data_IF_306294066493
#
_entry.id   IF_306294066493
#
_cell.length_a   1.000
_cell.length_b   1.000
_cell.length_c   1.000
_cell.angle_alpha   90.00
_cell.angle_beta   90.00
_cell.angle_gamma   90.00
#
_symmetry.space_group_name_H-M   'P 1'
#
loop_
_entity.id
_entity.type
_entity.pdbx_description
1 polymer ?
#
# COMPACT_ATOMS: atom_id res chain seq x y z
N UNK A 1 5.40 8.33 -5.82
CA UNK A 1 5.26 9.44 -6.57
C UNK A 1 3.32 8.60 -7.10
N UNK A 2 2.84 9.11 -7.17
CA UNK A 2 1.35 8.68 -7.67
C UNK A 2 0.63 9.34 -8.62
N UNK A 3 0.35 9.31 -9.75
CA UNK A 3 -0.80 10.06 -9.80
C UNK A 3 -1.69 10.51 -9.70
N UNK A 4 -2.90 11.31 -10.28
CA UNK A 4 -4.51 11.11 -9.94
C UNK A 4 -5.39 9.76 -10.41
N UNK A 5 -4.44 8.87 -10.66
CA UNK A 5 -5.37 7.73 -11.06
C UNK A 5 -5.75 7.69 -12.44
N UNK A 6 -6.09 8.36 -13.55
CA UNK A 6 -6.17 8.08 -14.73
C UNK A 6 -4.82 7.87 -15.60
N UNK A 7 -5.16 6.86 -16.07
CA UNK A 7 -3.64 6.25 -17.21
C UNK A 7 -3.42 7.56 -17.76
N UNK A 8 -3.91 7.77 -18.42
CA UNK A 8 -3.25 9.08 -19.83
C UNK A 8 -2.55 9.96 -18.83
N UNK A 9 -3.57 10.79 -17.77
CA UNK A 9 -2.54 11.87 -17.05
C UNK A 9 -1.95 11.52 -16.38
N UNK A 10 -1.81 10.01 -15.97
CA UNK A 10 -0.67 9.58 -14.85
C UNK A 10 0.46 9.42 -15.61
N UNK A 11 0.28 8.71 -17.10
CA UNK A 11 1.37 8.80 -17.74
C UNK A 11 2.40 9.98 -18.21
N UNK A 12 1.17 11.16 -18.36
CA UNK A 12 1.47 12.58 -18.93
C UNK A 12 2.36 12.55 -17.89
N UNK A 13 2.21 12.64 -16.13
CA UNK A 13 2.47 13.38 -14.93
C UNK A 13 4.39 12.28 -14.77
N UNK A 14 3.79 11.08 -14.85
CA UNK A 14 5.12 10.34 -14.17
C UNK A 14 6.25 10.24 -15.05
N UNK A 15 6.03 10.09 -16.49
CA UNK A 15 7.56 10.30 -17.32
C UNK A 15 8.16 11.49 -16.91
N UNK A 16 8.23 13.11 -17.27
CA UNK A 16 8.53 13.98 -16.93
C UNK A 16 9.30 14.18 -15.02
N UNK A 17 8.46 13.64 -14.82
CA UNK A 17 8.94 13.41 -12.68
C UNK A 17 9.95 12.33 -13.09
N UNK A 18 9.89 11.07 -13.77
CA UNK A 18 10.73 9.96 -13.45
C UNK A 18 12.51 10.26 -14.13
N UNK A 19 12.63 11.29 -14.96
CA UNK A 19 13.31 12.20 -15.46
C UNK A 19 14.07 12.82 -14.75
N UNK A 20 12.85 14.21 -14.24
CA UNK A 20 13.59 15.00 -13.18
C UNK A 20 14.14 14.30 -12.13
N UNK A 21 13.77 13.59 -11.66
CA UNK A 21 14.10 12.73 -10.35
C UNK A 21 15.41 12.05 -10.38
N UNK A 22 15.95 11.75 -11.69
CA UNK A 22 16.92 10.60 -11.93
C UNK A 22 18.16 10.55 -10.64
N UNK A 23 18.13 9.68 -10.30
CA UNK A 23 19.30 9.42 -8.92
C UNK A 23 18.55 9.46 -7.79
N UNK A 24 17.64 10.04 -7.64
CA UNK A 24 16.21 9.76 -6.40
C UNK A 24 16.21 8.64 -6.15
N UNK A 25 15.98 7.54 -6.77
CA UNK A 25 15.31 6.21 -6.62
C UNK A 25 14.01 6.46 -6.10
N UNK A 26 13.19 7.15 -6.85
CA UNK A 26 11.95 7.41 -6.12
C UNK A 26 11.31 5.99 -6.64
N UNK A 27 10.18 5.62 -5.52
CA UNK A 27 9.10 4.58 -5.82
C UNK A 27 8.26 5.26 -6.97
N UNK A 28 7.42 4.89 -7.78
CA UNK A 28 7.23 5.00 -9.30
C UNK A 28 5.44 4.61 -8.96
N UNK A 29 4.46 4.85 -9.42
CA UNK A 29 3.26 3.96 -9.04
C UNK A 29 1.93 5.17 -9.65
N UNK A 30 0.62 4.51 -10.43
CA UNK A 30 0.36 3.16 -9.81
C UNK A 30 0.48 2.39 -11.40
N UNK A 31 1.50 1.27 -11.02
CA UNK A 31 1.29 -0.18 -12.03
C UNK A 31 -0.09 -0.73 -11.97
N UNK A 32 -0.82 -0.71 -12.57
CA UNK A 32 -2.14 -1.72 -12.73
C UNK A 32 -1.93 -2.38 -14.03
N UNK A 33 -2.69 -3.54 -13.89
CA UNK A 33 -2.50 -4.37 -15.53
C UNK A 33 -3.05 -3.91 -16.68
N UNK A 34 -3.33 -2.55 -16.55
CA UNK A 34 -4.01 -1.97 -17.72
C UNK A 34 -2.92 -0.70 -18.13
N UNK A 35 -2.27 -0.41 -17.07
CA UNK A 35 -1.57 0.86 -17.40
C UNK A 35 0.12 0.73 -16.36
N UNK A 36 0.95 -0.43 -16.90
CA UNK A 36 2.55 -0.79 -16.30
C UNK A 36 3.00 -0.31 -17.03
N UNK A 37 3.05 -0.65 -18.66
CA UNK A 37 4.15 -0.26 -19.37
C UNK A 37 4.88 1.07 -19.32
N UNK A 38 4.02 2.41 -19.76
CA UNK A 38 4.85 3.31 -19.53
C UNK A 38 5.89 3.72 -18.16
N UNK A 39 4.83 3.64 -16.77
CA UNK A 39 5.43 3.34 -15.59
C UNK A 39 6.78 2.71 -15.89
N UNK A 40 7.09 1.69 -15.84
CA UNK A 40 8.29 0.95 -16.10
C UNK A 40 8.96 1.29 -17.07
N UNK A 41 8.72 1.47 -18.20
CA UNK A 41 10.16 1.98 -18.96
C UNK A 41 10.65 3.49 -18.83
N UNK A 42 9.96 3.81 -17.66
CA UNK A 42 9.94 5.60 -17.47
C UNK A 42 10.61 5.34 -16.13
N UNK A 43 10.63 4.18 -14.88
CA UNK A 43 11.34 3.47 -13.89
C UNK A 43 12.55 3.04 -14.13
N UNK A 44 12.66 2.42 -15.31
CA UNK A 44 14.00 1.74 -15.93
C UNK A 44 14.90 2.25 -16.56
N UNK A 45 14.50 3.49 -17.10
CA UNK A 45 15.36 4.11 -18.43
C UNK A 45 16.04 5.55 -16.71
N UNK A 46 15.28 5.75 -15.46
CA UNK A 46 15.75 6.68 -14.77
C UNK A 46 16.55 5.77 -13.27
N UNK A 47 16.14 4.22 -13.51
CA UNK A 47 16.74 3.76 -11.85
C UNK A 47 15.54 4.08 -11.00
N UNK A 48 14.60 3.97 -11.09
CA UNK A 48 13.77 3.75 -9.83
C UNK A 48 12.78 2.78 -9.61
N UNK A 49 12.05 2.88 -8.78
CA UNK A 49 11.16 1.87 -8.42
C UNK A 49 9.82 1.94 -8.91
N UNK A 50 8.77 0.72 -8.78
CA UNK A 50 7.86 0.56 -9.29
C UNK A 50 6.81 0.19 -7.94
N UNK A 51 5.60 0.75 -7.77
CA UNK A 51 4.72 0.43 -7.16
C UNK A 51 2.99 -0.42 -7.86
N UNK A 52 3.49 -2.19 -7.43
CA UNK A 52 2.56 -3.30 -8.21
C UNK A 52 1.20 -2.80 -7.65
N UNK A 53 -0.36 -2.45 -8.32
CA UNK A 53 -1.11 -2.35 -7.16
C UNK A 53 -2.46 -3.10 -8.02
N UNK A 54 -2.47 -3.98 -7.56
CA UNK A 54 -4.10 -5.19 -7.15
C UNK A 54 -5.48 -5.09 -6.41
N UNK A 55 -6.20 -5.68 -7.17
CA UNK A 55 -7.51 -5.40 -5.91
C UNK A 55 -7.53 -7.10 -5.10
N UNK A 56 -6.99 -7.01 -3.93
CA UNK A 56 -7.04 -7.98 -3.48
C UNK A 56 -7.19 -8.94 -3.81
N UNK A 57 -6.45 -9.67 -4.72
CA UNK A 57 -5.89 -11.33 -5.21
C UNK A 57 -5.15 -11.42 -5.40
N UNK A 58 -4.44 -12.60 -4.68
CA UNK A 58 -3.29 -13.60 -5.04
C UNK A 58 -2.64 -13.79 -6.20
N UNK A 59 -3.79 -13.95 -6.68
CA UNK A 59 -2.98 -14.89 -8.64
C UNK A 59 -2.67 -13.45 -8.96
N UNK A 60 -3.91 -12.18 -8.87
CA UNK A 60 -3.50 -10.74 -9.51
C UNK A 60 -2.04 -10.09 -9.49
N UNK A 61 -2.12 -9.90 -7.78
CA UNK A 61 -0.94 -9.39 -7.30
C UNK A 61 0.80 -10.19 -7.80
N UNK A 62 0.20 -11.99 -7.86
CA UNK A 62 1.77 -12.40 -8.33
C UNK A 62 1.61 -12.10 -10.15
N UNK A 63 0.79 -11.97 -10.80
CA UNK A 63 0.80 -11.81 -12.11
C UNK A 63 1.40 -10.66 -13.02
N UNK A 64 0.84 -9.35 -11.73
CA UNK A 64 1.19 -8.29 -12.63
C UNK A 64 2.50 -8.23 -12.02
N UNK A 65 3.76 -8.90 -10.71
CA UNK A 65 4.58 -8.78 -10.68
C UNK A 65 5.51 -9.59 -11.66
N UNK A 66 5.19 -10.45 -12.23
CA UNK A 66 5.72 -11.08 -13.49
C UNK A 66 5.79 -10.10 -14.63
N UNK A 67 4.42 -9.70 -15.39
CA UNK A 67 4.58 -8.53 -16.21
C UNK A 67 5.20 -7.11 -16.03
N UNK A 68 5.57 -7.07 -14.87
CA UNK A 68 6.78 -5.20 -14.69
C UNK A 68 8.14 -6.13 -14.69
N UNK A 69 8.38 -7.54 -14.13
CA UNK A 69 9.55 -8.05 -14.21
C UNK A 69 10.01 -8.50 -15.96
N UNK A 70 9.04 -9.45 -16.35
CA UNK A 70 9.45 -9.47 -17.94
C UNK A 70 9.41 -8.19 -18.75
N UNK A 71 9.34 -6.80 -18.50
CA UNK A 71 9.66 -5.65 -18.83
C UNK A 71 11.06 -5.27 -18.42
N UNK A 72 12.20 -6.37 -18.06
CA UNK A 72 13.07 -6.21 -17.07
C UNK A 72 13.76 -5.11 -15.72
N UNK A 73 12.65 -5.41 -15.61
CA UNK A 73 12.97 -4.31 -14.01
C UNK A 73 13.20 -5.66 -12.85
N UNK A 74 14.25 -5.50 -12.19
CA UNK A 74 14.57 -6.64 -11.57
C UNK A 74 13.54 -6.77 -10.16
N UNK A 75 13.38 -7.68 -9.40
CA UNK A 75 11.85 -8.44 -8.67
C UNK A 75 12.48 -7.10 -6.97
N UNK A 76 13.69 -6.76 -6.58
CA UNK A 76 13.61 -6.01 -6.03
C UNK A 76 13.72 -4.64 -5.77
N UNK A 77 13.03 -4.13 -6.78
CA UNK A 77 12.77 -2.33 -7.47
C UNK A 77 11.43 -2.89 -7.56
N UNK A 78 10.11 -3.74 -7.36
CA UNK A 78 8.99 -3.75 -7.12
C UNK A 78 8.30 -3.71 -5.92
N UNK A 79 7.82 -3.07 -5.38
CA UNK A 79 6.68 -2.97 -4.24
C UNK A 79 5.55 -3.57 -4.72
N UNK A 80 4.80 -4.23 -4.03
CA UNK A 80 3.58 -4.83 -4.31
C UNK A 80 2.75 -4.42 -3.16
N UNK A 81 1.66 -4.08 -3.55
CA UNK A 81 0.62 -3.50 -3.43
C UNK A 81 -0.81 -3.92 -3.32
N UNK A 82 -1.24 -5.17 -2.18
CA UNK A 82 -2.52 -5.77 -2.50
C UNK A 82 -3.36 -4.98 -2.52
N UNK A 83 -3.74 -3.56 -2.26
CA UNK A 83 -4.81 -2.94 -1.60
C UNK A 83 -5.15 -3.49 -0.58
N UNK A 84 -6.09 -2.72 0.21
CA UNK A 84 -6.79 -2.93 1.57
C UNK A 84 -8.43 -2.26 1.22
N UNK A 85 -8.55 -2.77 2.60
CA UNK A 85 -10.31 -1.96 3.03
C UNK A 85 -9.56 -1.18 4.66
N UNK A 86 -10.78 -0.35 4.35
CA UNK A 86 -11.21 0.09 6.02
C UNK A 86 -11.20 -0.98 7.19
N UNK A 87 -11.00 -0.74 8.85
CA UNK A 87 -11.56 -1.52 9.40
C UNK A 87 -13.08 -1.07 9.21
N UNK A 88 -14.37 -2.67 9.38
CA UNK A 88 -15.54 -2.63 8.73
C UNK A 88 -15.84 -2.58 7.09
N UNK A 89 -15.11 -2.24 6.54
CA UNK A 89 -15.53 -2.28 5.36
C UNK A 89 -14.45 -2.83 4.32
N UNK A 90 -14.48 -4.06 4.98
CA UNK A 90 -13.51 -5.23 3.99
C UNK A 90 -11.95 -5.64 3.83
N UNK A 91 -11.61 -5.14 5.17
CA UNK A 91 -10.15 -5.00 5.71
C UNK A 91 -9.99 -6.48 5.65
N UNK A 92 -10.65 -7.52 6.07
CA UNK A 92 -10.43 -9.20 6.60
C UNK A 92 -10.12 -9.62 4.92
N UNK A 93 -10.51 -8.47 3.57
CA UNK A 93 -10.25 -9.34 2.04
C UNK A 93 -8.65 -9.05 2.24
N UNK A 94 -8.50 -8.15 2.86
CA UNK A 94 -6.59 -7.67 2.21
C UNK A 94 -6.07 -8.24 3.31
N UNK A 95 -6.73 -8.70 5.05
CA UNK A 95 -5.72 -9.21 5.74
C UNK A 95 -5.16 -10.39 5.17
N UNK A 96 -6.38 -11.42 4.87
CA UNK A 96 -6.11 -12.80 4.20
C UNK A 96 -5.18 -12.69 2.87
N UNK A 97 -5.63 -11.71 2.26
CA UNK A 97 -4.64 -12.07 0.98
C UNK A 97 -3.13 -11.60 1.20
N UNK A 98 -3.03 -10.71 2.04
CA UNK A 98 -1.55 -10.10 2.63
C UNK A 98 -0.73 -11.24 3.46
N UNK A 99 -1.35 -12.64 3.80
CA UNK A 99 -1.30 -13.40 4.73
C UNK A 99 -0.74 -14.45 3.60
N UNK A 100 -1.69 -14.92 2.74
CA UNK A 100 -1.64 -16.02 1.79
C UNK A 100 -0.12 -15.03 1.02
N UNK A 101 -0.16 -14.11 0.91
CA UNK A 101 1.62 -13.37 -0.01
C UNK A 101 2.44 -14.01 1.00
N UNK A 102 2.46 -13.31 1.75
CA UNK A 102 3.40 -13.87 3.04
C UNK A 102 4.01 -15.27 3.32
N UNK A 103 2.64 -16.21 3.34
CA UNK A 103 3.24 -17.70 3.26
C UNK A 103 3.73 -17.92 2.12
N UNK A 104 3.45 -17.54 1.05
CA UNK A 104 3.97 -18.38 -0.87
C UNK A 104 5.35 -17.23 -0.46
N UNK A 105 5.56 -16.24 -0.35
CA UNK A 105 7.16 -15.77 0.07
C UNK A 105 7.61 -16.62 0.74
N UNK A 106 7.62 -16.96 1.88
CA UNK A 106 7.97 -18.24 2.63
C UNK A 106 8.04 -19.34 2.17
N UNK A 107 7.05 -19.68 1.56
CA UNK A 107 7.32 -21.18 0.94
C UNK A 107 8.63 -21.10 -0.24
N UNK A 108 8.89 -19.78 -0.72
CA UNK A 108 10.14 -19.92 -1.70
C UNK A 108 9.46 -19.13 -2.94
N UNK A 109 8.23 -18.92 -3.30
CA UNK A 109 7.72 -17.97 -4.43
C UNK A 109 8.30 -16.68 -4.91
N UNK A 110 9.31 -16.28 -5.42
CA UNK A 110 10.07 -15.26 -5.38
C UNK A 110 9.01 -13.94 -5.89
N UNK A 111 7.98 -14.59 -6.81
CA UNK A 111 7.16 -13.43 -7.57
C UNK A 111 6.01 -12.71 -6.27
N UNK A 112 6.06 -13.36 -5.43
CA UNK A 112 5.37 -12.60 -4.10
C UNK A 112 6.19 -12.20 -2.92
N UNK A 113 7.53 -12.26 -2.78
CA UNK A 113 8.69 -11.54 -2.00
C UNK A 113 8.84 -10.61 -1.72
N UNK A 114 7.82 -9.62 -2.81
CA UNK A 114 8.27 -8.01 -2.92
C UNK A 114 7.61 -7.28 -1.84
N UNK A 115 8.55 -6.70 -1.18
CA UNK A 115 7.39 -5.91 0.26
C UNK A 115 5.87 -5.44 -0.40
N UNK A 116 4.97 -5.61 0.75
CA UNK A 116 4.05 -5.06 1.06
C UNK A 116 3.92 -3.82 1.85
N UNK A 117 2.88 -2.84 0.79
CA UNK A 117 2.81 -1.39 0.50
C UNK A 117 0.89 -1.27 0.90
N UNK A 118 0.94 -0.60 1.81
CA UNK A 118 -1.06 -0.78 1.62
C UNK A 118 -1.33 0.80 2.06
N UNK A 119 -2.30 1.51 2.03
CA UNK A 119 -2.75 3.10 2.25
C UNK A 119 -3.63 2.67 3.31
N UNK A 120 -3.77 2.33 4.73
CA UNK A 120 -4.62 2.73 5.44
C UNK A 120 -5.13 3.58 5.79
N UNK A 121 -4.02 5.30 5.69
CA UNK A 121 -4.91 6.29 5.59
C UNK A 121 -6.07 6.69 4.43
N UNK A 122 -5.83 6.12 3.38
CA UNK A 122 -6.47 6.58 2.33
C UNK A 122 -7.90 5.87 2.17
N UNK A 123 -7.91 4.44 3.10
CA UNK A 123 -9.13 3.91 3.07
C UNK A 123 -9.70 3.93 4.49
N UNK A 124 -9.18 4.26 5.70
CA UNK A 124 -9.82 4.95 6.73
C UNK A 124 -10.19 6.49 6.98
N UNK A 125 -9.79 6.99 5.93
CA UNK A 125 -10.13 8.64 5.96
C UNK A 125 -11.19 8.42 4.87
N UNK A 126 -11.80 7.75 4.31
CA UNK A 126 -12.97 7.49 3.60
C UNK A 126 -14.75 7.09 4.09
N UNK A 127 -14.04 6.28 4.95
CA UNK A 127 -15.42 5.52 5.62
C UNK A 127 -16.11 6.55 6.52
N UNK A 128 -17.72 6.49 7.03
CA UNK A 128 -18.59 7.55 7.98
C UNK A 128 -17.62 7.85 9.22
N UNK A 129 -17.46 6.63 9.72
CA UNK A 129 -16.93 6.78 11.49
C UNK A 129 -15.82 7.53 11.78
N UNK A 130 -14.88 7.71 10.85
CA UNK A 130 -13.90 8.57 10.47
C UNK A 130 -13.72 10.00 10.30
N UNK A 131 -15.03 10.16 9.30
CA UNK A 131 -15.41 11.48 8.43
C UNK A 131 -16.36 11.98 8.61
N UNK A 132 -17.51 11.75 9.95
CA UNK A 132 -18.44 12.13 10.28
C UNK A 132 -18.77 12.72 11.74
N UNK A 133 -18.28 13.80 11.96
CA UNK A 133 -18.95 14.19 13.61
C UNK A 133 -19.98 14.33 14.29
N UNK A 134 -21.18 14.65 13.01
CA UNK A 134 -22.72 15.05 13.63
C UNK A 134 -23.42 14.53 13.00
N UNK A 135 -24.53 13.73 13.71
CA UNK A 135 -25.87 12.91 12.92
C UNK A 135 -24.87 11.85 13.04
N UNK A 136 -24.77 11.62 13.64
CA UNK A 136 -24.44 10.11 14.17
C UNK A 136 -24.85 9.44 15.28
N UNK A 137 -25.30 8.18 15.78
CA UNK A 137 -25.80 7.64 16.88
C UNK A 137 -24.16 8.52 18.26
N UNK A 138 -24.63 9.02 19.13
CA UNK A 138 -24.19 8.62 20.91
C UNK A 138 -22.84 7.81 20.90
N UNK A 139 -23.64 6.54 21.30
CA UNK A 139 -22.99 5.25 21.15
C UNK A 139 -21.73 5.24 20.26
N UNK A 140 -21.09 6.08 19.30
CA UNK A 140 -19.93 6.16 18.67
C UNK A 140 -18.90 7.02 19.48
N UNK A 141 -19.26 7.55 20.80
CA UNK A 141 -18.53 8.36 21.05
C UNK A 141 -18.16 9.88 20.62
N UNK A 142 -16.73 10.39 20.86
CA UNK A 142 -15.99 11.08 20.34
C UNK A 142 -15.39 11.42 19.34
N UNK A 143 -15.82 11.72 18.31
CA UNK A 143 -15.44 11.89 16.99
C UNK A 143 -13.63 12.09 16.94
N UNK A 144 -13.05 12.76 17.67
CA UNK A 144 -11.85 12.64 17.46
C UNK A 144 -11.00 11.63 17.61
N UNK A 145 -11.12 11.12 18.93
CA UNK A 145 -10.82 9.75 19.13
C UNK A 145 -11.19 8.66 18.27
N UNK A 146 -12.37 8.46 17.92
CA UNK A 146 -13.11 7.61 16.98
C UNK A 146 -12.25 7.56 15.62
N UNK A 147 -11.87 8.51 15.19
CA UNK A 147 -11.67 9.00 13.97
C UNK A 147 -9.73 8.23 13.71
N UNK A 148 -9.07 8.86 14.66
CA UNK A 148 -7.71 8.19 15.26
C UNK A 148 -7.77 6.68 15.39
N UNK A 149 -8.69 6.43 16.14
CA UNK A 149 -8.47 5.25 16.15
C UNK A 149 -8.73 3.97 15.00
N UNK A 150 -10.02 4.42 13.65
CA UNK A 150 -9.78 4.35 13.07
C UNK A 150 -8.96 3.78 11.68
N UNK A 151 -8.08 5.01 11.96
CA UNK A 151 -6.77 4.90 10.89
C UNK A 151 -5.86 3.62 11.68
N UNK A 152 -5.60 3.92 13.21
CA UNK A 152 -4.64 3.54 13.88
C UNK A 152 -5.24 1.87 14.35
N UNK A 153 -6.24 1.52 13.98
CA UNK A 153 -6.63 -0.67 14.20
C UNK A 153 -6.63 -0.61 13.12
N UNK A 154 -6.43 0.35 11.97
CA UNK A 154 -6.54 -0.71 10.30
C UNK A 154 -4.83 -0.70 10.28
N UNK A 155 -4.51 0.43 10.16
CA UNK A 155 -2.94 0.43 10.17
C UNK A 155 -2.13 -0.77 11.38
N UNK A 156 -2.62 -1.11 12.16
CA UNK A 156 -2.47 -2.22 13.48
C UNK A 156 -2.54 -3.45 12.55
N UNK A 157 -3.87 -3.67 12.17
CA UNK A 157 -4.29 -5.02 11.86
C UNK A 157 -3.05 -5.56 10.56
N UNK A 158 -3.01 -4.93 9.25
CA UNK A 158 -2.54 -4.77 8.20
C UNK A 158 -0.74 -4.88 8.55
N UNK A 159 -0.51 -4.07 9.72
CA UNK A 159 0.85 -5.09 9.99
C UNK A 159 0.77 -6.64 10.96
N UNK A 160 -0.30 -6.98 11.70
CA UNK A 160 -0.31 -8.55 11.67
C UNK A 160 -0.35 -9.29 10.22
N UNK A 161 -0.77 -8.76 9.58
CA UNK A 161 -0.92 -9.31 7.87
C UNK A 161 0.27 -9.34 7.24
N UNK A 162 1.20 -8.51 7.69
CA UNK A 162 2.61 -8.68 7.18
C UNK A 162 2.96 -7.80 6.12
N UNK A 163 2.54 -6.32 6.44
CA UNK A 163 2.58 -4.94 5.76
C UNK A 163 4.09 -4.56 6.02
N UNK A 164 5.03 -4.45 4.99
CA UNK A 164 5.88 -3.76 5.53
C UNK A 164 6.51 -2.31 5.38
N UNK A 165 5.16 -1.54 4.54
CA UNK A 165 5.25 -0.08 4.28
C UNK A 165 3.75 0.36 4.51
N UNK A 166 3.22 1.42 5.44
CA UNK A 166 2.40 2.12 5.72
C UNK A 166 2.75 3.26 5.22
N UNK A 167 0.94 3.82 4.68
CA UNK A 167 1.11 5.13 4.35
C UNK A 167 -0.10 5.64 5.03
N UNK A 168 -0.20 6.56 5.94
CA UNK A 168 -0.68 7.01 6.85
C UNK A 168 -0.85 8.69 6.34
N UNK A 169 -1.54 9.13 6.87
CA UNK A 169 -2.56 10.62 7.20
C UNK A 169 -2.56 11.29 8.30
N UNK A 170 -2.60 10.98 9.46
CA UNK A 170 -2.88 11.56 10.62
C UNK A 170 -1.53 11.28 11.46
N UNK A 171 -0.78 12.65 11.85
CA UNK A 171 -0.05 12.74 12.57
C UNK A 171 0.06 11.56 14.16
N UNK A 172 -0.55 12.14 14.82
CA UNK A 172 -1.25 11.43 15.67
C UNK A 172 -1.00 9.88 15.61
N UNK A 173 -1.70 9.48 14.50
CA UNK A 173 -1.72 7.73 14.22
C UNK A 173 -0.45 7.08 14.03
N UNK A 174 0.44 8.17 13.45
CA UNK A 174 1.56 7.59 12.87
C UNK A 174 2.77 7.64 14.48
N UNK A 175 2.42 8.59 15.83
CA UNK A 175 3.09 8.14 17.12
C UNK A 175 2.65 6.69 17.22
N UNK A 176 1.10 6.84 17.40
CA UNK A 176 0.82 5.68 18.12
C UNK A 176 1.26 4.11 17.11
N UNK A 177 1.31 3.94 16.08
CA UNK A 177 1.37 3.08 15.32
C UNK A 177 3.00 2.73 15.15
N UNK A 178 3.87 3.50 15.36
CA UNK A 178 5.26 3.38 15.42
C UNK A 178 5.60 2.70 16.91
N UNK A 179 4.83 3.57 17.92
CA UNK A 179 4.99 2.95 19.06
C UNK A 179 4.64 1.18 19.56
N UNK A 180 3.52 0.98 18.61
CA UNK A 180 3.13 -0.76 18.23
C UNK A 180 3.88 -1.40 17.66
N UNK A 181 4.43 -0.76 16.98
CA UNK A 181 5.63 -1.43 15.73
C UNK A 181 7.30 -1.52 16.71
N UNK A 182 7.46 -0.74 17.38
CA UNK A 182 8.52 -0.96 18.72
C UNK A 182 8.42 -1.59 19.84
N UNK A 183 7.53 -1.64 20.25
CA UNK A 183 6.73 -2.64 21.28
C UNK A 183 6.49 -4.36 20.46
N UNK A 184 6.15 -4.38 19.22
CA UNK A 184 6.33 -5.76 18.71
C UNK A 184 7.61 -6.23 18.47
N UNK A 185 8.78 -5.12 18.07
CA UNK A 185 10.27 -5.48 17.99
C UNK A 185 11.23 -6.26 19.28
N UNK A 186 10.65 -5.44 20.42
CA UNK A 186 10.78 -5.38 21.67
C UNK A 186 10.87 -7.12 22.09
N UNK A 187 9.59 -7.57 21.79
CA UNK A 187 9.33 -8.95 22.75
C UNK A 187 9.76 -9.87 21.57
N UNK A 188 10.88 -10.51 21.18
CA UNK A 188 11.19 -11.86 21.28
C UNK A 188 13.05 -12.47 21.66
N UNK A 189 13.10 -12.29 23.17
CA UNK A 189 13.99 -12.16 24.12
C UNK A 189 13.70 -13.26 25.39
#
# INVERSE_FOLDING_TARGET
VAGPGQADIDNELIVPVAEEAEGERILLGICEEGNYRTIVAAALANNHLVQSKTPMDVNLSKQLVILINDMGIPLERIVMDPTTGALGYGIEYGYSVMERLRLAALQGDSMTQQPMLVNPGEEAWKVKESKVGEGVPESWGDWQNRALEWEALTASSLVQSGADILILRHPETLKRVKAMIDALLTSAA
#
